data_IF_410271253404
#
_entry.id   IF_410271253404
#
_cell.length_a   1.000
_cell.length_b   1.000
_cell.length_c   1.000
_cell.angle_alpha   90.00
_cell.angle_beta   90.00
_cell.angle_gamma   90.00
#
_symmetry.space_group_name_H-M   'P 1'
#
loop_
_entity.id
_entity.type
_entity.pdbx_description
1 polymer ?
#
# COMPACT_ATOMS: atom_id res chain seq x y z
N UNK A 1 -5.46 28.58 10.36
CA UNK A 1 -6.15 28.12 8.93
C UNK A 1 -5.46 28.20 7.52
N UNK A 2 -5.70 27.84 6.93
CA UNK A 2 -4.90 28.25 5.46
C UNK A 2 -4.62 29.84 5.10
N UNK A 3 -5.49 30.81 5.09
CA UNK A 3 -5.37 32.16 5.18
C UNK A 3 -4.15 32.92 6.43
N UNK A 4 -3.91 32.11 7.27
CA UNK A 4 -3.12 32.73 8.17
C UNK A 4 -1.72 32.36 7.69
N UNK A 5 -1.16 31.47 6.68
CA UNK A 5 0.09 31.01 5.95
C UNK A 5 0.00 31.47 4.60
N UNK A 6 -1.23 32.57 4.05
CA UNK A 6 -1.26 32.66 2.65
C UNK A 6 -1.43 31.59 1.82
N UNK A 7 -1.88 30.29 2.09
CA UNK A 7 -1.79 29.30 1.35
C UNK A 7 -3.44 29.13 0.42
N UNK A 8 -3.40 29.07 -0.61
CA UNK A 8 -4.83 28.47 -1.14
C UNK A 8 -5.78 28.09 -0.57
N UNK A 9 -6.76 28.70 -0.82
CA UNK A 9 -8.18 28.30 -0.23
C UNK A 9 -8.42 26.70 0.13
N UNK A 10 -7.98 26.02 -0.90
CA UNK A 10 -8.02 24.16 -1.25
C UNK A 10 -6.74 23.79 -0.56
N UNK A 11 -5.83 24.39 -0.40
CA UNK A 11 -4.04 23.98 0.11
C UNK A 11 -4.09 22.95 0.80
N UNK A 12 -5.45 22.48 1.71
CA UNK A 12 -5.46 21.80 2.66
C UNK A 12 -6.07 20.75 1.98
N UNK A 13 -6.82 21.19 1.00
CA UNK A 13 -7.18 19.64 0.79
C UNK A 13 -6.51 18.98 -1.00
N UNK A 14 -5.78 19.70 -1.53
CA UNK A 14 -4.84 19.27 -2.70
C UNK A 14 -3.90 19.24 -1.79
N UNK A 15 -3.04 19.28 -0.53
CA UNK A 15 -2.21 18.85 -0.22
C UNK A 15 -2.14 17.87 1.29
N UNK A 16 -3.20 17.69 1.68
CA UNK A 16 -4.06 16.59 2.67
C UNK A 16 -4.69 15.49 1.32
N UNK A 17 -4.62 15.27 0.27
CA UNK A 17 -5.64 14.49 -0.31
C UNK A 17 -4.75 12.91 -0.13
N UNK A 18 -5.18 12.04 0.29
CA UNK A 18 -4.31 10.82 0.81
C UNK A 18 -4.59 10.32 -0.87
N UNK A 19 -3.55 9.47 -1.32
CA UNK A 19 -3.76 8.89 -2.91
C UNK A 19 -4.39 7.82 -1.90
N UNK A 20 -5.59 7.39 -2.92
CA UNK A 20 -6.64 6.60 -2.80
C UNK A 20 -6.67 5.63 -4.17
N UNK A 21 -6.66 4.83 -4.10
CA UNK A 21 -6.28 3.54 -5.60
C UNK A 21 -7.94 3.93 -6.03
N UNK A 22 -8.35 3.64 -6.87
CA UNK A 22 -9.53 3.65 -7.66
C UNK A 22 -10.26 2.23 -7.83
N UNK A 23 -9.77 1.51 -7.54
CA UNK A 23 -10.49 0.31 -6.89
C UNK A 23 -10.23 -0.25 -5.31
N UNK A 24 -10.28 0.87 -4.65
CA UNK A 24 -10.07 0.51 -2.72
C UNK A 24 -11.23 0.26 -2.59
N UNK A 25 -10.93 -0.83 -1.82
CA UNK A 25 -12.66 -1.73 -0.99
C UNK A 25 -12.31 -0.87 0.18
N UNK A 26 -13.65 -0.74 0.69
CA UNK A 26 -14.39 -0.16 1.38
C UNK A 26 -14.69 -1.18 2.85
N UNK A 27 -14.45 -1.71 4.11
CA UNK A 27 -14.64 -2.40 4.91
C UNK A 27 -15.16 -1.34 5.81
N UNK A 28 -17.07 -2.12 6.51
CA UNK A 28 -17.49 -1.82 7.55
C UNK A 28 -16.41 -1.65 9.05
N UNK A 29 -16.27 -0.61 9.89
CA UNK A 29 -15.40 -0.99 11.02
C UNK A 29 -16.51 -0.71 12.11
N UNK A 30 -17.22 0.06 12.18
CA UNK A 30 -18.60 0.28 13.14
C UNK A 30 -19.82 1.57 12.94
N UNK A 31 -20.62 0.82 13.42
CA UNK A 31 -21.67 1.41 13.12
C UNK A 31 -22.47 1.73 14.32
N UNK A 32 -22.64 3.24 14.92
CA UNK A 32 -22.57 4.13 16.03
C UNK A 32 -24.30 4.74 15.31
N UNK A 33 -25.10 5.20 16.40
CA UNK A 33 -26.67 5.43 15.93
C UNK A 33 -26.96 6.63 14.66
N UNK A 34 -25.32 7.56 14.56
CA UNK A 34 -25.44 8.53 13.36
C UNK A 34 -24.05 8.24 13.15
N UNK A 35 -23.68 7.27 12.84
CA UNK A 35 -22.26 7.38 12.74
C UNK A 35 -21.77 6.21 12.14
N UNK A 36 -21.39 6.02 10.60
CA UNK A 36 -20.71 5.08 9.96
C UNK A 36 -19.39 5.26 9.74
N UNK A 37 -18.62 4.14 10.31
CA UNK A 37 -17.03 4.51 10.49
C UNK A 37 -16.62 3.32 9.42
N UNK A 38 -16.07 3.92 8.61
CA UNK A 38 -15.47 2.67 7.27
C UNK A 38 -14.12 3.24 7.09
N UNK A 39 -12.98 1.71 7.09
CA UNK A 39 -11.76 1.87 6.90
C UNK A 39 -11.51 1.38 5.27
N UNK A 40 -10.26 1.66 4.54
CA UNK A 40 -10.17 1.04 3.49
C UNK A 40 -9.91 -0.52 3.77
N UNK A 41 -9.71 -1.51 3.33
CA UNK A 41 -9.41 -2.76 3.75
C UNK A 41 -7.98 -3.53 3.72
N UNK A 42 -7.22 -4.12 4.48
CA UNK A 42 -5.77 -4.59 4.43
C UNK A 42 -4.88 -4.05 3.36
N UNK A 43 -5.04 -4.61 2.27
CA UNK A 43 -4.49 -4.86 0.64
C UNK A 43 -4.31 -3.52 0.44
N UNK A 44 -5.83 -2.46 0.20
CA UNK A 44 -5.76 -1.16 -0.03
C UNK A 44 -5.09 0.06 0.91
N UNK A 45 -4.93 -0.50 2.20
CA UNK A 45 -4.14 0.30 2.90
C UNK A 45 -2.66 0.28 3.09
N UNK A 46 -2.43 -1.24 2.58
CA UNK A 46 -1.30 -1.43 2.42
C UNK A 46 -0.75 -0.71 0.94
N UNK A 47 -1.15 -0.56 0.11
CA UNK A 47 -1.10 0.16 -1.29
C UNK A 47 -1.09 1.54 -1.32
N UNK A 48 -1.82 2.25 -0.59
CA UNK A 48 -1.76 3.93 0.04
C UNK A 48 -0.29 3.83 0.77
N UNK A 49 0.01 2.60 1.55
CA UNK A 49 1.13 3.32 2.72
C UNK A 49 2.21 3.19 2.25
N UNK A 50 1.96 2.38 0.89
CA UNK A 50 3.16 1.82 0.02
C UNK A 50 3.65 3.66 -0.89
N UNK A 51 2.28 3.85 -1.52
CA UNK A 51 2.12 4.69 -2.60
C UNK A 51 2.46 6.50 -1.83
N UNK A 52 2.67 6.21 -0.55
CA UNK A 52 2.54 7.63 0.40
C UNK A 52 4.17 7.43 0.53
N UNK A 53 5.12 6.84 -0.12
CA UNK A 53 6.66 6.63 0.14
C UNK A 53 7.10 7.44 0.71
N UNK A 54 6.34 7.59 2.16
CA UNK A 54 7.30 8.20 3.50
C UNK A 54 8.03 7.55 4.46
N UNK A 55 9.10 7.79 4.78
CA UNK A 55 10.01 6.73 5.82
C UNK A 55 9.02 6.39 6.84
N UNK A 56 8.56 7.13 7.61
CA UNK A 56 7.53 7.22 8.56
C UNK A 56 6.34 6.08 9.06
N UNK A 57 6.34 5.56 7.94
CA UNK A 57 4.86 4.64 7.52
C UNK A 57 5.76 2.86 7.43
N UNK A 58 7.08 3.10 7.75
CA UNK A 58 7.58 1.70 7.58
C UNK A 58 7.09 0.41 8.37
N UNK A 59 6.84 1.40 10.10
CA UNK A 59 5.90 0.94 10.89
C UNK A 59 4.95 0.30 10.97
N UNK A 60 4.13 0.73 9.87
CA UNK A 60 2.68 0.33 9.50
C UNK A 60 2.94 -0.63 8.30
N UNK A 61 3.68 0.04 6.97
CA UNK A 61 3.57 -1.28 6.19
C UNK A 61 4.18 -2.77 6.83
N UNK A 62 4.98 -2.71 7.89
CA UNK A 62 5.00 -4.19 8.41
C UNK A 62 4.14 -4.92 9.42
N UNK A 63 3.46 -3.96 9.89
CA UNK A 63 2.09 -4.24 10.60
C UNK A 63 0.81 -4.94 9.46
N UNK A 64 0.94 -4.08 8.50
CA UNK A 64 0.05 -4.38 7.46
C UNK A 64 0.24 -6.02 6.83
N UNK A 65 1.44 -5.75 6.15
CA UNK A 65 2.23 -7.13 6.08
C UNK A 65 2.19 -8.20 7.03
N UNK A 66 2.28 -8.12 8.10
CA UNK A 66 2.11 -9.50 8.81
C UNK A 66 0.74 -8.96 9.17
N UNK A 67 -0.33 -8.64 8.80
CA UNK A 67 -1.25 -9.02 8.69
C UNK A 67 -1.87 -10.12 8.05
N UNK A 68 -1.68 -9.45 6.91
CA UNK A 68 -1.27 -10.26 5.21
C UNK A 68 -0.70 -11.65 5.25
N UNK A 69 -0.20 -12.11 6.78
CA UNK A 69 0.83 -13.34 6.42
C UNK A 69 1.94 -13.37 5.82
N UNK A 70 2.15 -11.78 5.09
CA UNK A 70 3.21 -11.48 4.59
C UNK A 70 4.60 -11.44 5.07
N UNK A 71 5.22 -12.38 5.09
CA UNK A 71 6.47 -12.90 6.53
C UNK A 71 8.10 -12.43 5.50
N UNK A 72 8.01 -13.22 4.18
CA UNK A 72 9.16 -12.91 3.42
C UNK A 72 8.64 -12.47 1.90
N UNK A 73 9.49 -11.81 1.05
CA UNK A 73 9.71 -11.25 0.14
C UNK A 73 9.49 -12.63 -0.62
N UNK A 74 9.58 -13.01 -1.04
CA UNK A 74 9.21 -14.18 -2.25
C UNK A 74 10.39 -13.54 -2.93
N UNK A 75 11.75 -13.75 -3.42
CA UNK A 75 12.87 -14.12 -4.16
C UNK A 75 12.36 -14.77 -5.01
N UNK A 76 12.39 -14.47 -6.38
CA UNK A 76 12.27 -14.96 -7.60
C UNK A 76 12.80 -16.40 -7.59
N UNK A 77 12.26 -16.95 -7.61
CA UNK A 77 12.98 -17.63 -7.98
C UNK A 77 13.68 -18.88 -9.26
N UNK A 78 14.72 -18.30 -9.26
CA UNK A 78 15.77 -18.63 -10.42
C UNK A 78 16.43 -19.98 -10.14
N UNK A 79 15.51 -20.78 -10.23
CA UNK A 79 16.02 -22.29 -10.67
C UNK A 79 16.94 -22.15 -11.88
N UNK A 80 18.05 -22.66 -11.81
CA UNK A 80 19.21 -22.57 -12.96
C UNK A 80 18.79 -23.77 -13.38
N UNK A 81 18.31 -23.29 -14.86
CA UNK A 81 18.08 -24.51 -15.87
C UNK A 81 18.89 -24.81 -16.35
N UNK A 82 19.57 -26.50 -15.73
CA UNK A 82 20.75 -26.92 -16.21
C UNK A 82 20.28 -26.97 -17.71
N UNK A 83 20.93 -26.16 -18.68
CA UNK A 83 21.14 -26.61 -19.57
C UNK A 83 22.25 -27.69 -20.20
N UNK A 84 21.84 -29.24 -20.00
CA UNK A 84 22.47 -29.94 -20.80
C UNK A 84 22.85 -29.64 -22.09
N UNK A 85 23.75 -29.52 -22.53
CA UNK A 85 24.44 -29.08 -23.68
C UNK A 85 24.89 -30.40 -24.32
N UNK A 86 24.10 -31.01 -25.29
CA UNK A 86 24.59 -32.61 -26.31
C UNK A 86 25.43 -31.85 -26.91
N UNK A 87 27.12 -32.51 -26.90
CA UNK A 87 28.25 -32.08 -27.73
C UNK A 87 27.50 -33.13 -29.00
N UNK A 88 27.47 -32.85 -30.48
CA UNK A 88 27.20 -33.68 -31.10
C UNK A 88 29.06 -34.11 -31.93
N UNK A 89 28.76 -35.20 -32.04
CA UNK A 89 30.31 -35.74 -31.94
C UNK A 89 29.95 -35.97 -33.88
N UNK A 90 30.65 -35.58 -34.80
CA UNK A 90 31.38 -35.88 -36.18
C UNK A 90 32.65 -34.87 -36.44
#
# INVERSE_FOLDING_TARGET
MAAEYDLAPDWLNANASAYVPENAIWVDLEHLDWLTVRAADIETLLTMKIAAERHKDTLDIARLLRKLNITKPTTPSTSPTKNTATTPSR
#
